data_IF_123978408354
#
_entry.id   IF_123978408354
#
_cell.length_a   1.000
_cell.length_b   1.000
_cell.length_c   1.000
_cell.angle_alpha   90.00
_cell.angle_beta   90.00
_cell.angle_gamma   90.00
#
_symmetry.space_group_name_H-M   'P 1'
#
loop_
_entity.id
_entity.type
_entity.pdbx_description
1 polymer ?
#
# COMPACT_ATOMS: atom_id res chain seq x y z
N UNK A 1 -10.76 -47.18 -6.11
CA UNK A 1 -9.77 -46.77 -6.60
C UNK A 1 -9.57 -45.54 -6.68
N UNK A 2 -9.12 -44.88 -5.10
CA UNK A 2 -9.21 -43.17 -4.91
C UNK A 2 -7.60 -42.55 -5.70
N UNK A 3 -7.70 -41.68 -6.29
CA UNK A 3 -7.35 -40.69 -7.48
C UNK A 3 -6.48 -40.18 -6.31
N UNK A 4 -4.77 -40.06 -6.57
CA UNK A 4 -4.09 -39.02 -5.44
C UNK A 4 -4.80 -37.51 -5.85
N UNK A 5 -5.12 -36.77 -4.76
CA UNK A 5 -5.17 -35.61 -4.77
C UNK A 5 -4.23 -35.22 -5.58
N UNK A 6 -4.56 -33.91 -6.33
CA UNK A 6 -3.01 -32.80 -7.08
C UNK A 6 -2.79 -31.77 -6.21
N UNK A 7 -1.26 -31.41 -6.19
CA UNK A 7 -1.34 -30.28 -5.59
C UNK A 7 -2.39 -29.12 -5.65
N UNK A 8 -2.84 -29.22 -6.96
CA UNK A 8 -4.08 -27.96 -7.35
C UNK A 8 -4.94 -27.76 -6.09
N UNK A 9 -5.96 -29.26 -6.54
CA UNK A 9 -6.68 -29.80 -5.35
C UNK A 9 -6.68 -29.16 -3.86
N UNK A 10 -5.37 -29.59 -3.37
CA UNK A 10 -4.87 -28.58 -2.10
C UNK A 10 -4.52 -27.90 -2.05
N UNK A 11 -4.30 -27.05 -2.97
CA UNK A 11 -4.53 -25.40 -2.49
C UNK A 11 -5.74 -24.50 -2.77
N UNK A 12 -6.84 -24.87 -3.80
CA UNK A 12 -8.60 -24.73 -3.75
C UNK A 12 -8.74 -25.26 -2.44
N UNK A 13 -8.62 -26.20 -1.76
CA UNK A 13 -9.49 -26.72 -0.87
C UNK A 13 -8.87 -25.85 0.71
N UNK A 14 -7.60 -25.69 0.70
CA UNK A 14 -7.17 -25.00 1.99
C UNK A 14 -7.48 -23.34 1.69
N UNK A 15 -7.73 -22.88 0.18
CA UNK A 15 -8.44 -21.49 0.43
C UNK A 15 -9.74 -21.53 0.68
N UNK A 16 -10.30 -22.19 0.06
CA UNK A 16 -12.09 -22.47 0.73
C UNK A 16 -12.32 -23.03 2.10
N UNK A 17 -11.40 -23.62 2.87
CA UNK A 17 -11.13 -23.93 4.19
C UNK A 17 -10.99 -22.75 5.40
N UNK A 18 -10.34 -21.47 4.16
CA UNK A 18 -10.08 -20.01 4.98
C UNK A 18 -8.84 -20.47 5.73
N UNK A 19 -7.74 -21.47 5.50
CA UNK A 19 -6.69 -21.81 5.76
C UNK A 19 -6.45 -20.28 5.81
N UNK A 20 -4.75 -20.22 6.43
CA UNK A 20 -3.82 -18.81 6.69
C UNK A 20 -3.50 -18.53 5.45
N UNK A 21 -3.33 -17.45 4.87
CA UNK A 21 -2.88 -17.00 3.20
C UNK A 21 -1.74 -17.42 3.05
N UNK A 22 -0.41 -17.55 4.15
CA UNK A 22 0.57 -17.66 4.22
C UNK A 22 0.97 -19.44 3.68
N UNK A 23 0.19 -20.03 4.01
CA UNK A 23 0.03 -21.29 3.81
C UNK A 23 -0.10 -22.03 2.58
N UNK A 24 -1.30 -21.31 1.97
CA UNK A 24 -1.80 -21.15 0.69
C UNK A 24 -0.70 -20.68 -0.45
N UNK A 25 -0.03 -19.46 0.09
CA UNK A 25 0.87 -19.02 -1.16
C UNK A 25 2.23 -19.75 -0.85
N UNK A 26 2.48 -20.42 0.41
CA UNK A 26 3.60 -21.98 0.12
C UNK A 26 3.26 -22.84 -1.04
N UNK A 27 2.19 -22.97 -0.50
CA UNK A 27 1.65 -24.65 -2.07
C UNK A 27 1.59 -23.80 -3.26
N UNK A 28 1.33 -22.42 -3.23
CA UNK A 28 1.73 -22.15 -4.86
C UNK A 28 2.98 -21.56 -5.58
N UNK A 29 3.88 -21.15 -4.30
CA UNK A 29 5.33 -21.24 -4.64
C UNK A 29 6.10 -22.89 -5.31
N UNK A 30 5.04 -24.06 -4.40
CA UNK A 30 5.37 -25.51 -4.79
C UNK A 30 4.84 -25.40 -6.27
N UNK A 31 3.81 -24.99 -6.51
CA UNK A 31 3.00 -25.55 -7.72
C UNK A 31 4.15 -24.83 -8.91
N UNK A 32 3.94 -23.69 -8.67
CA UNK A 32 4.80 -22.79 -9.65
C UNK A 32 6.01 -23.30 -9.92
N UNK A 33 7.05 -24.22 -8.95
CA UNK A 33 7.86 -25.13 -9.09
C UNK A 33 7.89 -26.14 -9.93
N UNK A 34 6.69 -27.20 -9.75
CA UNK A 34 5.81 -27.99 -10.61
C UNK A 34 5.79 -27.43 -12.21
N UNK A 35 5.05 -26.37 -11.96
CA UNK A 35 4.79 -25.97 -13.07
C UNK A 35 5.55 -25.31 -14.38
N UNK A 36 7.10 -25.23 -13.83
CA UNK A 36 7.80 -24.44 -14.45
C UNK A 36 7.66 -23.04 -14.41
N UNK A 37 6.75 -22.50 -13.69
CA UNK A 37 6.29 -20.94 -13.81
C UNK A 37 7.14 -20.50 -13.12
N UNK A 38 7.88 -19.34 -13.60
CA UNK A 38 8.72 -18.38 -12.30
C UNK A 38 8.06 -17.33 -12.20
N UNK A 39 6.96 -17.09 -12.72
CA UNK A 39 6.34 -15.59 -12.33
C UNK A 39 5.04 -16.10 -11.41
N UNK A 40 4.83 -17.56 -11.36
CA UNK A 40 3.64 -17.55 -9.94
C UNK A 40 4.50 -18.16 -9.12
N UNK A 41 5.80 -18.43 -9.36
CA UNK A 41 6.80 -18.79 -7.38
C UNK A 41 7.25 -17.28 -7.30
N UNK A 42 7.49 -16.53 -8.00
CA UNK A 42 7.65 -15.21 -7.69
C UNK A 42 6.95 -14.31 -6.97
N UNK A 43 5.54 -14.39 -7.75
CA UNK A 43 4.41 -13.26 -7.18
C UNK A 43 4.04 -14.00 -6.11
N UNK A 44 3.62 -15.71 -5.91
CA UNK A 44 3.44 -15.97 -4.58
C UNK A 44 4.72 -15.59 -3.24
N UNK A 45 5.78 -16.15 -3.93
CA UNK A 45 7.05 -15.63 -3.20
C UNK A 45 7.00 -13.96 -2.30
N UNK A 46 6.49 -13.09 -3.08
CA UNK A 46 6.32 -11.38 -3.10
C UNK A 46 5.46 -11.31 -2.04
N UNK A 47 3.89 -11.83 -2.69
CA UNK A 47 3.03 -11.82 -1.64
C UNK A 47 3.33 -12.49 -0.31
N UNK A 48 4.38 -13.46 0.05
CA UNK A 48 4.62 -13.93 1.21
C UNK A 48 5.83 -13.25 2.05
N UNK A 49 6.48 -12.92 1.51
CA UNK A 49 7.85 -12.61 2.13
C UNK A 49 7.89 -10.61 2.02
N UNK A 50 7.06 -9.96 1.43
CA UNK A 50 7.03 -8.96 1.15
C UNK A 50 8.03 -8.16 -0.62
N UNK A 51 8.07 -7.13 -1.13
CA UNK A 51 8.12 -6.68 -2.09
C UNK A 51 9.73 -5.59 -1.79
N UNK A 52 10.63 -6.30 -2.36
CA UNK A 52 12.42 -5.56 -2.35
C UNK A 52 12.28 -4.01 -2.75
N UNK A 53 12.92 -3.17 -2.67
CA UNK A 53 13.24 -1.60 -3.02
C UNK A 53 13.31 -2.02 -4.38
N UNK A 54 12.69 -0.65 -4.96
CA UNK A 54 12.73 -1.32 -6.60
C UNK A 54 12.11 -2.18 -7.53
N UNK A 55 11.50 -3.27 -6.84
CA UNK A 55 10.41 -4.47 -7.45
C UNK A 55 8.95 -3.30 -7.78
N UNK A 56 8.26 -3.35 -8.77
CA UNK A 56 6.81 -3.07 -9.28
C UNK A 56 6.04 -3.62 -7.92
N UNK A 57 5.22 -2.48 -7.18
CA UNK A 57 4.31 -2.61 -6.16
C UNK A 57 2.61 -2.91 -6.92
N UNK A 58 2.09 -3.93 -7.65
CA UNK A 58 1.25 -4.43 -7.78
C UNK A 58 -0.31 -3.04 -7.36
N UNK A 59 -1.36 -1.97 -7.78
CA UNK A 59 -2.13 -1.53 -7.41
C UNK A 59 -2.60 -1.34 -6.27
N UNK A 60 -3.15 -2.88 -5.82
CA UNK A 60 -4.14 -3.31 -4.33
C UNK A 60 -2.77 -3.24 -3.46
N UNK A 61 -1.60 -3.33 -4.07
CA UNK A 61 -0.61 -2.56 -2.52
C UNK A 61 -0.73 -1.55 -2.17
N UNK A 62 -1.34 -0.59 -2.74
CA UNK A 62 -0.90 0.87 -2.63
C UNK A 62 -2.23 1.37 -1.90
N UNK A 63 -2.58 1.58 -0.51
CA UNK A 63 -3.45 1.54 0.07
C UNK A 63 -3.95 3.57 0.32
N UNK A 64 -5.17 3.65 0.34
CA UNK A 64 -5.65 4.90 1.04
C UNK A 64 -5.39 5.31 2.30
N UNK A 65 -4.45 6.34 2.04
CA UNK A 65 -3.69 7.06 3.68
C UNK A 65 -3.31 8.45 3.47
N UNK A 66 -4.35 8.98 5.20
CA UNK A 66 -4.25 10.29 4.98
C UNK A 66 -2.63 10.37 5.97
N UNK A 67 -2.18 11.91 5.06
CA UNK A 67 -0.93 11.91 5.55
C UNK A 67 -1.16 12.74 6.78
N UNK A 68 -0.39 12.29 7.75
CA UNK A 68 -0.39 13.18 9.28
C UNK A 68 0.59 13.78 9.95
N UNK A 69 0.80 14.57 10.63
CA UNK A 69 1.34 15.11 11.26
C UNK A 69 1.17 15.42 12.87
N UNK A 70 2.34 15.12 13.65
CA UNK A 70 2.57 15.42 14.90
C UNK A 70 3.50 16.60 15.38
N UNK A 71 3.24 17.17 16.31
CA UNK A 71 4.65 18.41 16.38
C UNK A 71 3.86 18.97 18.04
N UNK A 72 4.56 20.41 18.36
CA UNK A 72 4.25 20.91 19.35
C UNK A 72 4.50 22.52 18.89
N UNK A 73 3.50 23.40 18.90
CA UNK A 73 3.17 24.60 18.55
C UNK A 73 2.87 25.58 19.84
N UNK A 74 4.38 26.16 20.37
CA UNK A 74 4.71 27.20 21.64
C UNK A 74 3.99 26.53 22.88
N UNK A 75 3.04 26.45 23.41
CA UNK A 75 2.58 25.41 24.41
C UNK A 75 1.08 24.29 24.12
N UNK A 76 1.03 24.06 23.12
CA UNK A 76 0.17 23.31 22.59
C UNK A 76 0.95 22.10 21.95
N UNK A 77 0.18 20.93 21.87
CA UNK A 77 0.74 19.73 21.47
C UNK A 77 -0.12 19.64 20.75
N UNK A 78 0.38 19.43 18.93
CA UNK A 78 -0.83 18.74 17.97
C UNK A 78 -0.39 17.47 17.70
N UNK A 79 -1.40 16.45 17.27
CA UNK A 79 -1.36 14.98 17.52
C UNK A 79 -2.68 15.30 16.44
N UNK A 80 -1.73 13.83 15.24
CA UNK A 80 -2.56 13.29 14.44
C UNK A 80 -3.38 14.20 13.24
N UNK A 81 -2.51 15.73 12.80
CA UNK A 81 -3.34 17.00 11.89
C UNK A 81 -3.23 15.93 10.74
N UNK A 82 -4.16 15.98 10.07
CA UNK A 82 -4.13 15.75 8.33
C UNK A 82 -3.86 16.84 7.87
N UNK A 83 -3.16 16.67 6.88
CA UNK A 83 -2.74 17.72 5.69
C UNK A 83 -2.81 16.94 4.32
N UNK A 84 -3.05 18.09 3.43
CA UNK A 84 -3.26 17.61 1.69
C UNK A 84 -1.66 17.27 1.52
N UNK A 85 -1.41 16.70 0.49
CA UNK A 85 0.08 16.12 -0.53
C UNK A 85 0.03 17.93 -1.09
N UNK A 86 -1.45 18.62 -1.49
CA UNK A 86 -1.23 20.15 -1.91
C UNK A 86 -0.71 20.85 -1.14
N UNK A 87 -0.64 21.01 0.38
CA UNK A 87 -0.27 21.80 1.47
C UNK A 87 1.55 21.48 1.08
N UNK A 88 2.26 20.27 0.31
CA UNK A 88 4.09 20.20 0.05
C UNK A 88 3.61 21.28 -1.10
N UNK A 89 5.03 21.43 -1.28
CA UNK A 89 5.65 21.98 -2.65
C UNK A 89 5.29 21.15 -3.98
N UNK A 90 5.35 21.53 -5.37
CA UNK A 90 5.91 20.59 -5.95
C UNK A 90 6.22 19.16 -6.35
N UNK A 91 7.79 19.59 -5.68
CA UNK A 91 8.71 18.82 -5.90
C UNK A 91 8.82 17.37 -4.83
N UNK A 92 7.61 18.03 -3.71
CA UNK A 92 7.41 16.90 -2.56
C UNK A 92 5.88 16.26 -3.19
N UNK A 93 4.78 16.75 -3.87
CA UNK A 93 3.92 16.11 -4.29
C UNK A 93 4.05 14.97 -5.34
N UNK A 94 5.53 15.42 -6.31
CA UNK A 94 6.03 13.94 -7.08
C UNK A 94 6.02 12.64 -6.35
N UNK A 95 6.53 13.13 -5.50
CA UNK A 95 6.81 11.66 -4.36
C UNK A 95 6.44 11.32 -3.24
N UNK A 96 5.36 11.98 -2.97
CA UNK A 96 4.53 11.86 -2.06
C UNK A 96 3.43 11.72 -2.56
N UNK A 97 2.42 10.63 -2.39
CA UNK A 97 0.96 10.91 -2.09
C UNK A 97 -0.38 10.24 -1.38
N UNK A 98 -1.13 10.49 -1.04
CA UNK A 98 -2.38 10.06 -0.40
C UNK A 98 -2.40 8.57 -0.60
N UNK A 99 -1.52 7.65 -1.18
CA UNK A 99 -1.88 6.21 -1.21
C UNK A 99 -0.29 6.05 -0.41
N UNK A 100 -0.38 4.84 0.44
CA UNK A 100 0.73 4.20 1.17
C UNK A 100 0.87 3.32 0.35
N UNK A 101 2.27 3.00 -0.57
CA UNK A 101 2.93 1.77 -0.76
C UNK A 101 2.91 0.68 0.85
N UNK A 102 2.30 -0.31 0.42
CA UNK A 102 2.32 -1.89 1.30
C UNK A 102 3.36 -2.95 0.53
N UNK A 103 4.59 -2.87 1.28
CA UNK A 103 5.35 -3.93 0.63
C UNK A 103 5.26 -4.91 1.28
N UNK A 104 4.89 -4.88 2.85
CA UNK A 104 4.91 -5.87 3.22
C UNK A 104 4.68 -7.39 3.19
N UNK A 105 5.23 -8.49 4.02
CA UNK A 105 4.47 -9.73 3.85
C UNK A 105 2.97 -9.79 4.19
N UNK A 106 2.70 -10.87 3.78
CA UNK A 106 1.12 -10.88 4.30
C UNK A 106 1.03 -11.07 5.70
N UNK A 107 2.17 -11.75 6.32
CA UNK A 107 2.28 -12.66 7.68
C UNK A 107 2.89 -11.18 8.33
N UNK A 108 3.23 -9.93 8.11
CA UNK A 108 3.65 -8.88 8.64
C UNK A 108 2.38 -7.90 8.70
N UNK A 109 1.77 -7.90 7.66
CA UNK A 109 0.43 -7.18 7.41
C UNK A 109 -0.55 -7.70 8.70
N UNK A 110 -0.71 -9.00 8.83
CA UNK A 110 -1.47 -9.47 9.46
C UNK A 110 -1.47 -9.01 11.56
N UNK A 111 0.61 -9.30 11.54
CA UNK A 111 0.98 -8.72 12.50
C UNK A 111 0.72 -7.07 12.72
N UNK A 112 0.49 -6.70 12.07
CA UNK A 112 0.76 -5.29 12.11
C UNK A 112 -1.42 -4.59 12.43
N UNK A 113 -1.87 -5.64 11.86
CA UNK A 113 -3.30 -5.21 12.20
C UNK A 113 -3.70 -5.94 13.49
N UNK A 114 -2.87 -6.93 14.03
CA UNK A 114 -3.39 -6.84 15.20
C UNK A 114 -2.58 -6.44 16.53
N UNK A 115 -1.69 -5.71 16.36
CA UNK A 115 -0.71 -5.03 17.03
C UNK A 115 -1.39 -3.69 17.19
N UNK A 116 -2.05 -2.95 16.38
CA UNK A 116 -2.80 -1.54 16.46
C UNK A 116 -4.53 -1.82 15.94
N UNK A 117 -5.07 -3.08 16.77
CA UNK A 117 -6.43 -3.48 16.86
C UNK A 117 -7.13 -2.49 17.54
N UNK A 118 -6.78 -1.82 18.91
CA UNK A 118 -7.15 -0.97 19.66
C UNK A 118 -7.06 0.44 19.00
N UNK A 119 -6.02 0.92 18.41
CA UNK A 119 -5.87 2.54 17.81
C UNK A 119 -6.61 2.19 16.41
N UNK A 120 -6.87 1.40 15.49
CA UNK A 120 -7.54 1.02 14.76
C UNK A 120 -6.75 1.96 13.02
N UNK A 121 -5.46 2.51 13.65
CA UNK A 121 -4.12 2.80 12.62
C UNK A 121 -2.70 2.03 12.86
N UNK A 122 -2.69 2.15 11.13
CA UNK A 122 -0.73 2.03 11.66
C UNK A 122 -0.11 2.95 10.66
N UNK A 123 0.46 3.41 11.56
CA UNK A 123 1.28 4.63 11.21
C UNK A 123 2.69 4.09 10.28
N UNK A 124 2.60 4.82 9.07
CA UNK A 124 3.80 4.29 8.34
C UNK A 124 4.03 5.68 7.78
N UNK A 125 6.02 5.63 7.72
CA UNK A 125 7.09 6.26 7.78
C UNK A 125 6.13 6.98 5.81
N UNK A 126 6.76 8.18 5.45
CA UNK A 126 6.76 8.93 4.69
C UNK A 126 8.14 8.72 3.74
N UNK A 127 8.54 9.21 2.59
CA UNK A 127 9.58 8.95 2.48
C UNK A 127 10.05 10.61 2.55
N UNK A 128 11.37 10.65 3.19
CA UNK A 128 11.90 11.97 3.50
C UNK A 128 11.58 12.63 4.86
N UNK A 129 10.66 12.23 5.66
CA UNK A 129 10.27 12.24 6.81
C UNK A 129 10.47 13.77 7.41
N UNK A 130 12.02 13.06 8.31
CA UNK A 130 12.76 14.33 8.55
C UNK A 130 12.99 15.29 8.02
N UNK A 131 12.84 15.19 6.55
CA UNK A 131 13.65 16.48 6.15
C UNK A 131 12.34 17.33 5.85
N UNK A 132 11.20 16.33 5.37
CA UNK A 132 9.90 17.42 5.47
C UNK A 132 9.32 17.92 6.67
N UNK A 133 9.80 16.78 7.82
CA UNK A 133 9.47 18.17 9.71
C UNK A 133 10.35 19.60 9.48
N UNK A 134 11.71 19.11 9.08
CA UNK A 134 12.26 20.44 9.03
C UNK A 134 12.10 21.22 7.98
N UNK A 135 11.46 21.12 7.04
CA UNK A 135 10.41 21.88 6.24
C UNK A 135 9.41 22.34 6.56
N UNK A 136 8.39 22.09 7.42
CA UNK A 136 7.54 22.19 8.07
C UNK A 136 7.66 23.46 8.57
N UNK A 137 8.66 23.01 9.42
CA UNK A 137 9.36 24.13 10.93
C UNK A 137 9.90 25.31 10.50
N UNK A 138 10.50 25.18 9.20
CA UNK A 138 10.86 26.71 8.12
C UNK A 138 10.93 28.13 9.31
N UNK A 139 11.98 27.42 10.24
CA UNK A 139 13.03 28.37 11.30
C UNK A 139 11.61 29.39 12.06
N UNK A 140 10.20 28.55 12.32
CA UNK A 140 9.34 29.29 13.50
C UNK A 140 10.13 28.65 14.91
N UNK A 141 10.27 29.31 15.61
CA UNK A 141 11.47 28.70 17.06
C UNK A 141 10.64 28.23 17.81
N UNK A 142 9.18 28.42 17.79
CA UNK A 142 8.49 27.82 18.13
C UNK A 142 7.27 26.64 18.01
N UNK A 143 7.51 26.52 17.13
CA UNK A 143 7.02 25.32 16.06
C UNK A 143 8.12 23.52 16.17
N UNK A 144 7.65 22.56 16.55
CA UNK A 144 8.44 21.53 16.32
C UNK A 144 7.83 20.38 15.65
N UNK A 145 7.93 19.97 14.62
CA UNK A 145 7.61 18.96 14.09
C UNK A 145 7.72 17.51 14.39
N UNK A 146 7.51 16.64 14.90
CA UNK A 146 8.05 15.44 15.57
C UNK A 146 7.90 14.24 14.57
N UNK A 147 6.87 14.61 14.13
CA UNK A 147 6.41 13.23 12.88
C UNK A 147 5.58 13.79 12.09
N UNK A 148 5.85 13.16 10.77
CA UNK A 148 4.85 13.04 9.41
C UNK A 148 4.88 11.83 8.75
N UNK A 149 3.83 11.62 8.79
CA UNK A 149 3.24 9.78 8.46
C UNK A 149 1.84 9.61 7.95
N UNK A 150 2.11 8.60 7.10
CA UNK A 150 1.09 7.87 6.77
C UNK A 150 -0.02 6.95 7.34
N UNK A 151 -1.30 7.74 7.57
CA UNK A 151 -2.25 6.86 8.80
C UNK A 151 -2.89 6.17 7.79
N UNK A 152 -2.27 4.80 7.90
CA UNK A 152 -3.60 3.65 7.16
C UNK A 152 -4.49 2.66 7.95
N UNK A 153 -5.59 2.92 7.96
CA UNK A 153 -6.85 2.27 8.82
C UNK A 153 -6.41 0.75 8.80
N UNK A 154 -6.13 0.13 9.97
CA UNK A 154 -6.63 -1.25 10.14
C UNK A 154 -7.42 -1.93 9.21
N UNK A 155 -8.63 -1.51 8.93
CA UNK A 155 -9.83 -2.09 7.87
C UNK A 155 -9.01 -2.31 7.15
N UNK A 156 -8.73 -1.20 6.52
CA UNK A 156 -7.76 -1.06 4.89
C UNK A 156 -6.38 -1.74 4.62
N UNK A 157 -6.05 -2.69 5.39
CA UNK A 157 -5.08 -3.38 5.89
C UNK A 157 -5.29 -5.10 5.99
N UNK A 158 -6.39 -4.60 6.59
CA UNK A 158 -7.74 -6.31 6.10
C UNK A 158 -8.44 -6.56 4.62
N UNK A 159 -8.95 -5.19 4.42
CA UNK A 159 -8.75 -5.24 2.87
C UNK A 159 -8.07 -5.56 1.67
N UNK A 160 -6.83 -5.44 2.28
CA UNK A 160 -5.71 -5.93 1.51
C UNK A 160 -5.44 -7.20 1.39
N UNK A 161 -5.69 -8.06 2.58
CA UNK A 161 -5.23 -9.67 2.73
C UNK A 161 -6.59 -9.91 2.05
N UNK A 162 -7.92 -9.63 2.58
CA UNK A 162 -9.07 -9.80 1.32
C UNK A 162 -9.01 -10.19 -0.06
N UNK A 163 -7.83 -8.99 -0.39
CA UNK A 163 -8.02 -8.43 -1.74
C UNK A 163 -6.98 -9.81 -2.35
N UNK A 164 -6.05 -9.93 -1.75
CA UNK A 164 -5.24 -11.35 -1.64
C UNK A 164 -5.39 -12.62 -2.03
N UNK A 165 -6.54 -12.70 -0.64
CA UNK A 165 -7.49 -14.12 -1.30
C UNK A 165 -8.42 -14.14 -1.95
N UNK A 166 -8.79 -12.99 -2.53
CA UNK A 166 -9.79 -13.16 -4.09
C UNK A 166 -8.88 -13.14 -5.40
N UNK A 167 -7.64 -12.74 -5.26
CA UNK A 167 -6.74 -12.82 -5.94
C UNK A 167 -6.06 -14.39 -6.11
N UNK A 168 -5.59 -15.23 -5.02
CA UNK A 168 -5.46 -16.11 -5.33
C UNK A 168 -7.00 -17.06 -5.38
N UNK A 169 -7.95 -16.73 -4.95
CA UNK A 169 -9.21 -17.44 -5.82
C UNK A 169 -9.56 -17.47 -7.19
N UNK A 170 -9.43 -16.32 -7.90
CA UNK A 170 -9.26 -16.29 -9.62
C UNK A 170 -8.22 -16.56 -10.21
N UNK A 171 -6.70 -16.76 -9.75
CA UNK A 171 -5.94 -17.54 -9.94
C UNK A 171 -5.70 -19.16 -10.15
N UNK A 172 -6.23 -19.73 -8.46
CA UNK A 172 -7.12 -20.75 -8.86
C UNK A 172 -8.10 -21.65 -10.35
N UNK A 173 -9.46 -20.53 -10.30
CA UNK A 173 -9.82 -20.54 -11.32
C UNK A 173 -9.41 -20.80 -12.97
N UNK A 174 -8.73 -19.66 -12.98
CA UNK A 174 -7.66 -19.36 -14.22
C UNK A 174 -7.29 -20.55 -14.60
N UNK A 175 -6.25 -21.24 -13.97
CA UNK A 175 -5.54 -22.48 -13.89
C UNK A 175 -6.26 -23.58 -14.02
N UNK A 176 -7.63 -23.99 -13.25
CA UNK A 176 -8.72 -24.56 -13.20
C UNK A 176 -9.12 -24.88 -15.14
N UNK A 177 -9.59 -23.54 -15.58
CA UNK A 177 -9.94 -23.52 -16.54
C UNK A 177 -9.03 -23.63 -17.83
N UNK A 178 -8.23 -23.55 -17.84
CA UNK A 178 -6.50 -24.13 -18.08
C UNK A 178 -6.15 -25.43 -18.41
N UNK A 179 -6.33 -25.94 -17.28
CA UNK A 179 -6.16 -27.58 -16.81
C UNK A 179 -7.07 -28.47 -16.41
N UNK A 180 -8.31 -28.47 -17.26
CA UNK A 180 -9.46 -29.28 -17.03
C UNK A 180 -8.87 -30.56 -16.49
N UNK A 181 -8.58 -31.31 -16.56
CA UNK A 181 -7.71 -33.06 -16.04
C UNK A 181 -6.83 -32.36 -15.29
N UNK A 182 -6.59 -33.04 -13.96
CA UNK A 182 -5.84 -33.29 -13.02
C UNK A 182 -4.29 -32.99 -13.25
N UNK A 183 -3.88 -32.84 -14.70
CA UNK A 183 -2.38 -32.72 -14.86
C UNK A 183 -2.24 -31.42 -14.22
N UNK A 184 -0.73 -31.34 -14.14
CA UNK A 184 -0.11 -30.38 -13.75
C UNK A 184 0.03 -29.13 -14.93
N UNK A 185 -0.59 -27.69 -14.51
CA UNK A 185 -0.45 -26.18 -15.48
C UNK A 185 0.83 -26.73 -15.94
N UNK A 186 0.69 -26.23 -17.62
CA UNK A 186 2.10 -25.86 -18.45
C UNK A 186 2.95 -24.34 -17.68
N UNK A 187 3.55 -23.99 -17.75
CA UNK A 187 4.47 -23.32 -17.34
C UNK A 187 3.55 -21.50 -17.73
N UNK A 188 3.06 -21.94 -19.22
CA UNK A 188 2.31 -20.51 -19.76
C UNK A 188 1.31 -20.24 -19.45
N UNK A 189 -0.03 -21.76 -19.19
CA UNK A 189 -0.79 -21.28 -18.62
C UNK A 189 -0.58 -20.35 -17.29
N UNK A 190 0.38 -21.25 -16.34
CA UNK A 190 0.45 -20.56 -14.68
C UNK A 190 1.26 -19.03 -15.09
N UNK A 191 1.78 -18.64 -16.01
CA UNK A 191 2.14 -16.95 -16.50
C UNK A 191 0.87 -16.47 -16.14
N UNK A 192 0.00 -17.00 -17.86
CA UNK A 192 -1.39 -16.42 -18.04
C UNK A 192 -2.16 -15.89 -17.07
N UNK A 193 -2.43 -16.95 -16.25
CA UNK A 193 -3.27 -16.89 -14.68
C UNK A 193 -2.73 -15.28 -13.47
N UNK A 194 -1.24 -15.91 -13.56
CA UNK A 194 -0.51 -14.62 -12.88
C UNK A 194 -1.09 -13.17 -13.40
N UNK A 195 -0.46 -12.95 -14.71
CA UNK A 195 -0.91 -11.95 -15.70
C UNK A 195 -2.45 -11.43 -15.60
N UNK A 196 -3.24 -11.84 -15.50
CA UNK A 196 -4.55 -11.66 -15.11
C UNK A 196 -4.88 -11.09 -13.28
N UNK A 197 -4.15 -11.82 -13.14
CA UNK A 197 -4.48 -11.59 -11.08
C UNK A 197 -3.62 -10.52 -10.62
N UNK A 198 -1.93 -10.00 -11.33
CA UNK A 198 -1.72 -9.03 -11.25
C UNK A 198 -2.26 -7.90 -12.43
N UNK A 199 -2.59 -7.47 -13.22
CA UNK A 199 -2.51 -6.39 -14.46
C UNK A 199 -4.56 -6.49 -14.72
N UNK A 200 -5.36 -7.73 -14.52
CA UNK A 200 -6.63 -7.47 -14.94
C UNK A 200 -7.68 -6.62 -14.09
N UNK A 201 -9.04 -6.80 -14.98
CA UNK A 201 -9.74 -5.51 -14.66
C UNK A 201 -10.92 -5.58 -13.67
N UNK A 202 -10.53 -6.67 -12.85
CA UNK A 202 -10.84 -6.80 -11.29
C UNK A 202 -10.41 -6.14 -10.35
N UNK A 203 -9.14 -5.43 -10.66
CA UNK A 203 -8.32 -4.08 -9.94
C UNK A 203 -9.17 -3.13 -9.21
N UNK A 204 -10.80 -3.40 -9.23
CA UNK A 204 -11.60 -2.03 -8.70
C UNK A 204 -12.74 -2.61 -7.65
N UNK A 205 -12.92 -1.83 -6.17
CA UNK A 205 -13.09 -0.63 -5.99
C UNK A 205 -12.57 -0.30 -5.05
N UNK A 206 -11.94 0.54 -4.18
CA UNK A 206 -11.79 1.40 -3.55
C UNK A 206 -13.18 2.35 -3.29
N UNK A 207 -14.15 2.15 -2.42
CA UNK A 207 -15.06 3.15 -2.33
C UNK A 207 -14.42 4.57 -1.81
N UNK A 208 -14.10 5.28 -2.76
CA UNK A 208 -13.82 6.44 -2.65
C UNK A 208 -14.88 7.44 -3.77
N UNK A 209 -15.49 8.71 -3.15
CA UNK A 209 -16.63 9.33 -3.91
C UNK A 209 -16.55 9.78 -4.85
N UNK A 210 -17.17 9.13 -6.30
CA UNK A 210 -17.05 9.33 -7.34
C UNK A 210 -17.32 10.84 -7.79
N UNK A 211 -15.88 11.96 -8.09
CA UNK A 211 -16.51 12.69 -9.30
C UNK A 211 -15.31 12.40 -10.67
N UNK A 212 -16.72 12.44 -11.48
CA UNK A 212 -16.05 11.98 -12.99
C UNK A 212 -14.92 12.53 -13.55
N UNK A 213 -14.62 11.50 -13.92
CA UNK A 213 -13.35 11.83 -14.66
C UNK A 213 -12.63 10.19 -15.81
N UNK A 214 -13.29 10.34 -16.96
CA UNK A 214 -12.25 8.88 -17.82
C UNK A 214 -10.79 8.06 -17.35
N UNK A 215 -11.18 6.79 -17.34
CA UNK A 215 -9.33 5.84 -17.42
C UNK A 215 -8.50 5.91 -18.32
N UNK A 216 -7.63 6.85 -17.85
CA UNK A 216 -6.15 7.00 -18.83
C UNK A 216 -5.67 5.58 -17.93
N UNK A 217 -5.00 4.47 -18.80
CA UNK A 217 -3.50 3.89 -18.86
C UNK A 217 -2.65 4.42 -17.78
N UNK A 218 -2.31 4.66 -16.91
CA UNK A 218 -1.68 5.29 -16.29
C UNK A 218 0.08 3.91 -16.37
N UNK A 219 0.75 4.20 -16.96
CA UNK A 219 2.29 3.92 -17.33
C UNK A 219 2.88 4.56 -16.14
N UNK A 220 3.14 3.93 -15.35
CA UNK A 220 4.45 4.68 -14.13
C UNK A 220 5.74 4.44 -14.74
N UNK A 221 6.61 5.32 -15.08
CA UNK A 221 7.97 5.10 -15.66
C UNK A 221 8.53 4.76 -13.90
N UNK A 222 9.15 3.49 -13.77
CA UNK A 222 10.43 3.35 -12.66
C UNK A 222 10.97 4.08 -12.83
N UNK A 223 11.24 5.13 -11.74
CA UNK A 223 12.44 6.15 -11.36
C UNK A 223 12.33 5.93 -9.63
N UNK A 224 13.94 5.51 -8.85
CA UNK A 224 14.47 5.80 -8.26
C UNK A 224 15.42 7.06 -8.49
N UNK A 225 14.61 7.94 -7.55
CA UNK A 225 14.97 9.51 -7.06
C UNK A 225 15.07 10.09 -6.16
N UNK A 226 15.28 9.19 -4.53
CA UNK A 226 15.10 9.71 -3.49
C UNK A 226 15.93 10.90 -3.37
N UNK A 227 16.13 11.95 -3.29
CA UNK A 227 17.34 13.04 -2.65
C UNK A 227 18.20 13.01 -2.90
N UNK A 228 18.53 13.13 -4.40
CA UNK A 228 20.02 13.36 -4.36
C UNK A 228 20.36 14.77 -5.51
N UNK A 229 20.50 15.74 -5.36
CA UNK A 229 21.27 16.97 -6.50
C UNK A 229 19.94 18.14 -6.02
N UNK A 230 20.20 19.12 -5.36
CA UNK A 230 18.94 20.16 -4.50
C UNK A 230 19.61 21.33 -3.61
N UNK A 231 20.69 20.17 -3.24
CA UNK A 231 21.27 21.73 -2.50
C UNK A 231 21.66 22.46 -3.08
N UNK A 232 21.06 24.00 -3.37
CA UNK A 232 21.51 25.12 -3.88
C UNK A 232 20.22 26.14 -4.75
N UNK A 233 19.12 25.90 -5.32
CA UNK A 233 18.05 26.37 -5.86
C UNK A 233 16.87 26.89 -5.50
N UNK A 234 16.11 27.43 -4.57
CA UNK A 234 14.80 27.84 -4.46
C UNK A 234 14.17 28.21 -3.38
N UNK A 235 14.80 28.56 -2.65
CA UNK A 235 14.45 29.77 -1.25
C UNK A 235 13.65 30.74 -1.91
N UNK A 236 12.63 30.49 -2.20
CA UNK A 236 12.01 31.63 -2.85
C UNK A 236 10.01 31.29 -2.72
N UNK A 237 9.15 31.90 -2.00
CA UNK A 237 8.08 31.39 -2.38
C UNK A 237 7.11 30.15 -2.67
N UNK A 238 6.60 29.53 -1.79
CA UNK A 238 5.19 29.61 -1.30
C UNK A 238 4.82 29.39 -0.06
N UNK A 239 4.01 30.08 0.10
CA UNK A 239 3.44 30.39 1.42
C UNK A 239 1.55 29.99 1.53
N UNK A 240 1.54 29.51 3.04
CA UNK A 240 -0.26 29.99 3.00
C UNK A 240 -1.23 28.72 2.98
N UNK A 241 -1.62 27.85 3.90
CA UNK A 241 -2.98 27.93 4.26
C UNK A 241 -3.76 27.30 5.05
N UNK A 242 -3.02 26.53 6.14
CA UNK A 242 -3.54 25.73 7.26
C UNK A 242 -3.33 26.57 8.68
N UNK A 243 -2.66 27.32 8.94
CA UNK A 243 -2.73 28.16 10.28
C UNK A 243 -3.60 29.53 10.37
N UNK A 244 -4.47 29.78 9.43
CA UNK A 244 -5.68 30.29 9.54
C UNK A 244 -6.71 29.73 10.27
N UNK A 245 -7.60 28.48 10.31
CA UNK A 245 -7.80 28.04 11.40
C UNK A 245 -7.68 28.58 13.18
N UNK A 246 -6.19 28.09 13.37
CA UNK A 246 -6.30 27.90 14.72
C UNK A 246 -5.90 29.40 15.52
N UNK A 247 -5.61 30.62 14.14
CA UNK A 247 -5.60 31.76 14.33
C UNK A 247 -6.97 32.38 15.01
N UNK A 248 -7.93 31.71 14.33
CA UNK A 248 -9.13 32.32 14.56
C UNK A 248 -9.81 31.54 15.61
N UNK A 249 -9.38 30.57 15.73
CA UNK A 249 -9.59 29.75 17.15
C UNK A 249 -9.30 30.87 18.32
N UNK A 250 -8.38 30.94 18.32
CA UNK A 250 -7.55 31.91 19.40
C UNK A 250 -7.98 33.21 19.41
N UNK A 251 -8.32 33.64 18.54
CA UNK A 251 -8.79 35.39 18.57
C UNK A 251 -10.11 35.56 19.25
N UNK A 252 -10.93 34.36 19.16
CA UNK A 252 -12.33 33.94 19.46
C UNK A 252 -12.47 33.56 20.76
N UNK A 253 -11.69 32.81 21.28
CA UNK A 253 -11.16 32.93 22.91
C UNK A 253 -11.11 33.75 23.64
N UNK A 254 -10.22 35.41 23.28
CA UNK A 254 -10.31 36.38 23.80
C UNK A 254 -11.04 37.35 23.91
N UNK A 255 -12.18 37.16 23.03
CA UNK A 255 -13.21 38.58 22.77
C UNK A 255 -14.66 37.62 23.66
N UNK A 256 -14.69 36.62 24.60
CA UNK A 256 -15.43 36.42 25.10
C UNK A 256 -14.94 36.36 26.47
#
# INVERSE_FOLDING_TARGET
MHKPRSLLDDVEKDLLDDKPIASVLRKLVLLGGRAGSQRLRDWASRELRGYEAGDTLPMYRQLPAAIQIDGVLANTIVKHQTVSVTDFPDFVQEDLSERAPIPFGVGEVQAAIELHKNEGVVQLQVPGAPVLAQMIDHGNPFQRTTAVYWSVSTSAMAGLLDQIRTRLAELIGELRAASPTTELPTAQQADNAVNLVINGPGARVAISQVVNGEASDIVVPQRARFWTIGKQVGAAAVGIATILAAVIAWLQLQAG
#
